data_IF_248946745022
#
_entry.id   IF_248946745022
#
_cell.length_a   1.000
_cell.length_b   1.000
_cell.length_c   1.000
_cell.angle_alpha   90.00
_cell.angle_beta   90.00
_cell.angle_gamma   90.00
#
_symmetry.space_group_name_H-M   'P 1'
#
loop_
_entity.id
_entity.type
_entity.pdbx_description
1 polymer ?
#
# COMPACT_ATOMS: atom_id res chain seq x y z
N UNK A 1 21.25 3.49 4.57
CA UNK A 1 20.52 3.28 6.50
C UNK A 1 19.44 2.81 6.32
N UNK A 2 19.01 1.57 7.24
CA UNK A 2 18.30 0.65 7.57
C UNK A 2 17.10 1.73 8.28
N UNK A 3 16.16 1.67 7.52
CA UNK A 3 14.81 2.65 8.39
C UNK A 3 13.99 1.42 9.04
N UNK A 4 14.93 1.42 10.38
CA UNK A 4 14.49 0.52 11.83
C UNK A 4 13.10 0.59 11.57
N UNK A 5 12.25 -0.05 11.62
CA UNK A 5 11.05 0.06 11.97
C UNK A 5 10.49 0.84 13.64
N UNK A 6 10.40 2.13 13.79
CA UNK A 6 10.42 2.58 14.88
C UNK A 6 9.02 2.01 15.39
N UNK A 7 8.71 1.43 16.41
CA UNK A 7 7.36 0.40 16.41
C UNK A 7 6.37 1.46 16.89
N UNK A 8 5.04 1.27 16.97
CA UNK A 8 3.71 2.16 16.96
C UNK A 8 3.86 3.05 18.19
N UNK A 9 5.11 2.29 19.38
CA UNK A 9 4.70 3.24 20.55
C UNK A 9 5.16 4.67 20.35
N UNK A 10 6.42 4.24 19.84
CA UNK A 10 7.60 5.50 19.47
C UNK A 10 6.77 7.07 18.64
N UNK A 11 5.98 6.28 17.43
CA UNK A 11 5.48 7.12 16.99
C UNK A 11 3.92 8.13 16.82
N UNK A 12 3.41 7.34 18.15
CA UNK A 12 2.23 7.57 19.14
C UNK A 12 2.76 9.04 20.03
N UNK A 13 4.06 8.42 20.61
CA UNK A 13 4.28 9.28 21.45
C UNK A 13 5.26 10.78 20.79
N UNK A 14 5.91 10.09 19.66
CA UNK A 14 6.32 11.12 18.47
C UNK A 14 4.78 12.68 18.22
N UNK A 15 3.53 11.52 18.12
CA UNK A 15 2.18 12.86 17.89
C UNK A 15 2.31 13.34 19.04
N UNK A 16 2.05 12.81 19.93
CA UNK A 16 1.82 13.33 21.70
C UNK A 16 2.30 14.41 22.04
N UNK A 17 3.54 14.55 21.57
CA UNK A 17 4.68 15.73 21.39
C UNK A 17 4.96 17.17 20.93
N UNK A 18 4.38 16.32 19.56
CA UNK A 18 3.67 17.49 18.43
C UNK A 18 2.69 18.33 18.67
N UNK A 19 1.47 17.35 19.34
CA UNK A 19 0.47 17.77 19.42
C UNK A 19 0.45 18.84 20.91
N UNK A 20 1.59 18.89 22.01
CA UNK A 20 1.42 19.52 23.04
C UNK A 20 2.60 20.88 22.24
N UNK A 21 2.62 21.13 21.12
CA UNK A 21 3.76 22.01 20.81
C UNK A 21 5.15 22.11 20.68
N UNK A 22 5.68 20.56 21.00
CA UNK A 22 6.93 20.63 20.90
C UNK A 22 7.43 20.64 19.42
N UNK A 23 8.70 21.13 18.83
CA UNK A 23 9.41 21.26 17.61
C UNK A 23 9.60 19.87 16.91
N UNK A 24 9.30 19.83 15.37
CA UNK A 24 9.55 18.30 15.19
C UNK A 24 11.16 18.29 15.09
N UNK A 25 12.26 19.27 15.43
CA UNK A 25 13.21 18.98 15.38
C UNK A 25 13.92 18.65 16.77
N UNK A 26 12.93 18.91 17.86
CA UNK A 26 13.21 18.46 18.92
C UNK A 26 12.75 16.92 19.76
N UNK A 27 11.65 16.47 18.67
CA UNK A 27 11.07 15.32 18.91
C UNK A 27 12.18 14.32 18.07
N UNK A 28 12.77 14.70 16.94
CA UNK A 28 13.48 13.75 16.65
C UNK A 28 15.06 13.78 17.50
N UNK A 29 15.78 14.86 17.95
CA UNK A 29 16.57 14.87 19.30
C UNK A 29 16.23 14.00 19.96
N UNK A 30 14.86 13.68 20.54
CA UNK A 30 14.70 13.31 21.73
C UNK A 30 14.45 11.88 21.64
N UNK A 31 13.60 11.24 20.25
CA UNK A 31 13.09 10.32 20.10
C UNK A 31 13.77 8.76 19.51
N UNK A 32 15.30 9.99 18.58
CA UNK A 32 15.67 9.16 17.61
C UNK A 32 15.36 9.52 16.22
N UNK A 33 13.67 8.88 15.84
CA UNK A 33 13.86 9.27 14.33
C UNK A 33 14.13 10.41 13.43
N UNK A 34 14.51 9.90 12.68
CA UNK A 34 14.99 11.29 11.33
C UNK A 34 13.64 11.79 11.21
N UNK A 35 14.21 13.01 10.93
CA UNK A 35 12.81 14.49 10.68
C UNK A 35 12.19 13.68 9.63
N UNK A 36 12.76 13.51 8.61
CA UNK A 36 11.86 13.30 7.61
C UNK A 36 10.57 11.64 8.14
N UNK A 37 10.97 11.05 9.04
CA UNK A 37 10.04 9.77 9.92
C UNK A 37 8.72 10.90 10.41
N UNK A 38 8.99 11.56 11.57
CA UNK A 38 8.47 12.39 11.81
C UNK A 38 7.45 13.37 11.30
N UNK A 39 8.16 13.93 10.28
CA UNK A 39 7.36 14.84 9.35
C UNK A 39 6.01 13.55 8.82
N UNK A 40 6.43 12.74 8.25
CA UNK A 40 5.69 11.72 7.69
C UNK A 40 4.79 10.80 8.83
N UNK A 41 4.82 11.02 10.32
CA UNK A 41 3.95 10.49 10.33
C UNK A 41 3.02 11.39 11.42
N UNK A 42 3.17 12.75 11.49
CA UNK A 42 2.40 14.01 11.56
C UNK A 42 1.46 14.26 10.52
N UNK A 43 1.72 13.81 9.39
CA UNK A 43 0.80 14.22 8.05
C UNK A 43 -0.14 12.93 7.92
N UNK A 44 0.28 11.50 7.99
CA UNK A 44 -0.68 10.50 8.35
C UNK A 44 -1.26 10.71 9.36
N UNK A 45 -1.08 11.37 10.76
CA UNK A 45 -1.94 11.81 12.14
C UNK A 45 -3.09 12.75 11.77
N UNK A 46 -2.52 13.68 11.04
CA UNK A 46 -3.29 14.95 10.70
C UNK A 46 -4.38 14.32 9.48
N UNK A 47 -4.44 13.50 8.33
CA UNK A 47 -5.18 12.83 7.43
C UNK A 47 -6.25 11.68 8.02
N UNK A 48 -5.73 11.45 9.84
CA UNK A 48 -6.82 10.22 9.83
C UNK A 48 -6.07 9.03 10.00
N UNK A 49 -5.02 8.95 9.05
CA UNK A 49 -3.84 7.12 8.40
C UNK A 49 -3.69 6.83 10.27
N UNK A 50 -4.03 5.05 9.81
CA UNK A 50 -3.06 4.73 11.10
C UNK A 50 -1.77 4.77 10.69
N UNK A 51 -1.21 4.57 12.05
CA UNK A 51 0.06 4.86 12.52
C UNK A 51 0.92 3.49 12.34
N UNK A 52 0.55 2.44 12.06
CA UNK A 52 0.89 1.33 12.02
C UNK A 52 1.84 1.18 10.70
N UNK A 53 2.74 0.62 10.46
CA UNK A 53 3.27 0.28 9.64
C UNK A 53 3.18 -1.45 9.09
N UNK A 54 1.56 -1.88 8.73
CA UNK A 54 1.59 -2.87 7.85
C UNK A 54 2.23 -3.25 7.06
N UNK A 55 3.30 -4.77 7.06
CA UNK A 55 4.13 -4.78 5.65
C UNK A 55 3.15 -4.93 4.95
N UNK A 56 3.31 -4.94 3.62
CA UNK A 56 2.65 -4.56 2.31
C UNK A 56 3.34 -5.75 1.43
N UNK A 57 3.88 -6.58 2.43
CA UNK A 57 4.50 -7.75 1.50
C UNK A 57 3.74 -8.98 0.74
N UNK A 58 3.13 -8.91 -0.20
CA UNK A 58 2.71 -9.47 -0.89
C UNK A 58 1.42 -8.46 -2.42
N UNK A 59 2.09 -10.06 -4.09
CA UNK A 59 1.18 -9.50 -4.61
C UNK A 59 -0.31 -9.63 -4.11
N UNK A 60 -1.24 -9.14 -4.82
CA UNK A 60 -2.49 -10.03 -4.35
C UNK A 60 -2.74 -10.74 -5.35
N UNK A 61 -3.13 -12.08 -4.32
CA UNK A 61 -3.41 -13.67 -4.42
C UNK A 61 -4.48 -13.19 -5.59
N UNK A 62 -5.45 -12.80 -5.69
CA UNK A 62 -6.76 -12.66 -6.62
C UNK A 62 -7.29 -11.71 -7.29
N UNK A 63 -7.72 -11.90 -8.49
CA UNK A 63 -7.84 -10.89 -9.90
C UNK A 63 -8.56 -9.97 -9.17
N UNK A 64 -8.52 -8.51 -9.32
CA UNK A 64 -9.55 -7.84 -9.44
C UNK A 64 -10.88 -7.87 -10.47
N UNK A 65 -12.05 -7.70 -9.43
CA UNK A 65 -13.68 -7.71 -9.70
C UNK A 65 -13.62 -7.48 -11.25
N UNK A 66 -13.45 -6.74 -11.96
CA UNK A 66 -13.25 -6.27 -13.30
C UNK A 66 -12.35 -7.37 -14.28
N UNK A 67 -11.78 -8.01 -13.75
CA UNK A 67 -11.05 -8.96 -14.53
C UNK A 67 -11.72 -10.39 -14.03
N UNK A 68 -12.59 -10.37 -13.33
CA UNK A 68 -12.78 -11.38 -12.75
C UNK A 68 -14.19 -11.24 -14.16
N UNK A 69 -14.79 -10.48 -14.00
CA UNK A 69 -15.71 -10.07 -14.88
C UNK A 69 -16.01 -10.48 -16.62
N UNK A 70 -14.58 -10.07 -16.73
CA UNK A 70 -13.99 -10.37 -18.25
C UNK A 70 -13.65 -11.70 -18.16
N UNK A 71 -13.19 -12.50 -17.71
CA UNK A 71 -12.58 -14.00 -17.61
C UNK A 71 -14.27 -14.60 -17.47
N UNK A 72 -14.78 -14.53 -16.79
CA UNK A 72 -16.82 -15.18 -16.96
C UNK A 72 -17.21 -14.82 -17.95
N UNK A 73 -16.90 -13.35 -18.70
CA UNK A 73 -17.59 -13.79 -19.62
C UNK A 73 -16.71 -14.39 -20.96
N UNK A 74 -15.53 -14.56 -21.15
CA UNK A 74 -14.79 -15.32 -22.10
C UNK A 74 -15.26 -16.70 -21.75
N UNK A 75 -15.25 -17.11 -20.92
CA UNK A 75 -15.51 -18.97 -20.79
C UNK A 75 -17.04 -19.30 -21.04
N UNK A 76 -17.72 -17.97 -20.93
CA UNK A 76 -19.66 -18.66 -21.55
C UNK A 76 -19.23 -18.44 -22.99
N UNK A 77 -18.48 -18.41 -23.57
CA UNK A 77 -18.21 -18.76 -25.29
C UNK A 77 -17.38 -20.16 -25.53
N UNK A 78 -18.12 -20.57 -25.89
CA UNK A 78 -17.37 -22.17 -26.17
C UNK A 78 -16.14 -21.52 -27.72
N UNK A 79 -15.32 -22.46 -26.72
CA UNK A 79 -13.80 -22.60 -27.75
C UNK A 79 -12.98 -21.37 -27.39
N UNK A 80 -12.20 -20.90 -26.08
CA UNK A 80 -11.48 -20.28 -25.75
C UNK A 80 -10.34 -21.13 -25.19
N UNK A 81 -9.38 -21.39 -25.52
CA UNK A 81 -8.47 -21.45 -24.50
C UNK A 81 -7.72 -21.29 -23.69
N UNK A 82 -7.33 -21.58 -22.16
CA UNK A 82 -6.77 -20.56 -21.06
C UNK A 82 -5.80 -19.74 -21.79
N UNK A 83 -4.84 -19.63 -22.99
CA UNK A 83 -4.21 -19.02 -23.23
C UNK A 83 -4.93 -17.98 -23.67
N UNK A 84 -5.59 -18.06 -24.92
CA UNK A 84 -6.20 -17.16 -25.73
C UNK A 84 -7.28 -16.07 -24.78
N UNK A 85 -7.77 -16.98 -23.50
CA UNK A 85 -8.78 -16.32 -22.78
C UNK A 85 -7.94 -14.67 -21.63
N UNK A 86 -6.24 -15.63 -21.79
CA UNK A 86 -5.28 -14.58 -20.87
C UNK A 86 -5.17 -13.41 -21.98
N UNK A 87 -4.55 -13.90 -23.39
CA UNK A 87 -4.59 -12.97 -24.20
C UNK A 87 -5.53 -11.94 -24.29
N UNK A 88 -6.66 -12.65 -24.46
CA UNK A 88 -8.02 -10.90 -24.33
C UNK A 88 -7.96 -10.53 -22.94
N UNK A 89 -7.70 -10.56 -21.98
CA UNK A 89 -7.73 -10.05 -20.79
C UNK A 89 -6.46 -9.04 -20.90
N UNK A 90 -4.98 -9.59 -21.63
CA UNK A 90 -4.04 -8.72 -21.43
C UNK A 90 -4.34 -7.42 -22.72
N UNK A 91 -5.10 -7.53 -23.84
CA UNK A 91 -5.51 -6.51 -24.66
C UNK A 91 -6.33 -6.06 -24.04
N UNK A 92 -7.55 -5.93 -23.00
CA UNK A 92 -7.97 -5.03 -22.47
C UNK A 92 -7.30 -4.15 -21.04
N UNK A 93 -5.89 -4.74 -21.23
CA UNK A 93 -5.41 -3.53 -20.13
C UNK A 93 -5.50 -4.49 -18.59
N UNK A 94 -5.65 -5.39 -18.13
CA UNK A 94 -5.88 -5.80 -17.28
C UNK A 94 -4.93 -7.49 -17.23
N UNK A 95 -3.83 -7.15 -15.96
CA UNK A 95 -3.09 -8.04 -16.15
C UNK A 95 -3.59 -9.82 -15.56
N UNK A 96 -3.39 -10.79 -16.49
CA UNK A 96 -3.59 -12.15 -16.63
C UNK A 96 -2.18 -12.55 -15.72
N UNK A 97 -1.37 -12.00 -15.41
CA UNK A 97 -0.45 -12.51 -14.32
C UNK A 97 -0.96 -11.78 -12.86
N UNK A 98 -0.45 -12.61 -11.67
CA UNK A 98 -0.89 -11.91 -10.48
C UNK A 98 0.61 -10.55 -10.67
N UNK A 99 0.94 -10.45 -11.36
CA UNK A 99 2.39 -9.00 -11.58
C UNK A 99 1.97 -7.82 -12.09
N UNK A 100 0.46 -7.72 -12.37
CA UNK A 100 0.70 -6.13 -13.14
C UNK A 100 -0.94 -5.80 -12.74
N UNK A 101 -1.68 -6.00 -11.99
CA UNK A 101 -2.56 -5.08 -11.40
C UNK A 101 -2.25 -3.51 -11.22
N UNK A 102 -1.48 -3.07 -11.97
CA UNK A 102 -1.83 -1.58 -11.91
C UNK A 102 -2.84 -0.72 -12.49
N UNK A 103 -3.75 -0.70 -10.55
CA UNK A 103 -4.81 0.25 -11.52
C UNK A 103 -4.38 1.68 -10.87
N UNK A 104 -4.34 2.69 -11.91
CA UNK A 104 -4.57 3.69 -11.96
C UNK A 104 -2.98 4.77 -10.94
#
# INVERSE_FOLDING_TARGET
MNVADHGTAIRSRAIAMLEAGVSQKDVALKLGPGLCSIKRWWAAAKCGHSLDTKATSGHPKTLNRAAKIVLAKSLEKRKHSTRNIAKCIAEKGYSTSPRLSIDI
#
